data_IF_733735824086
#
_entry.id   IF_733735824086
#
_cell.length_a   1.000
_cell.length_b   1.000
_cell.length_c   1.000
_cell.angle_alpha   90.00
_cell.angle_beta   90.00
_cell.angle_gamma   90.00
#
_symmetry.space_group_name_H-M   'P 1'
#
loop_
_entity.id
_entity.type
_entity.pdbx_description
1 polymer ?
#
# COMPACT_ATOMS: atom_id res chain seq x y z
N UNK A 1 7.30 -13.65 -10.72
CA UNK A 1 6.33 -12.59 -10.21
C UNK A 1 7.06 -12.02 -8.75
N UNK A 2 7.33 -10.30 -8.91
CA UNK A 2 8.01 -9.72 -7.91
C UNK A 2 7.02 -9.92 -6.29
N UNK A 3 7.01 -10.39 -5.47
CA UNK A 3 7.04 -9.90 -4.12
C UNK A 3 7.78 -8.75 -2.93
N UNK A 4 7.35 -8.01 -3.01
CA UNK A 4 8.18 -7.30 -2.19
C UNK A 4 7.81 -6.77 -0.46
N UNK A 5 8.86 -7.20 0.08
CA UNK A 5 8.97 -7.33 1.56
C UNK A 5 9.71 -6.24 2.42
N UNK A 6 9.47 -5.37 3.41
CA UNK A 6 10.45 -4.64 4.27
C UNK A 6 11.07 -5.34 5.33
N UNK A 7 10.71 -6.38 5.44
CA UNK A 7 11.23 -7.14 6.93
C UNK A 7 12.16 -7.74 6.18
N UNK A 8 13.44 -7.15 6.08
CA UNK A 8 14.65 -7.73 5.81
C UNK A 8 15.16 -8.91 6.21
N UNK A 9 14.86 -9.57 7.89
CA UNK A 9 14.81 -10.70 8.52
C UNK A 9 14.09 -12.19 7.78
N UNK A 10 12.92 -11.28 7.07
CA UNK A 10 11.96 -12.51 6.37
C UNK A 10 12.55 -12.65 4.91
N UNK A 11 13.41 -11.63 4.38
CA UNK A 11 13.75 -11.99 2.96
C UNK A 11 15.44 -12.81 3.35
N UNK A 12 16.18 -12.63 4.21
CA UNK A 12 17.62 -13.26 4.35
C UNK A 12 17.03 -14.62 4.91
N UNK A 13 15.76 -14.97 5.57
CA UNK A 13 15.28 -15.70 5.76
C UNK A 13 15.34 -16.95 4.09
N UNK A 14 14.79 -16.46 3.47
CA UNK A 14 14.19 -16.53 2.14
C UNK A 14 15.58 -17.38 1.26
N UNK A 15 16.66 -16.44 1.45
CA UNK A 15 17.57 -16.74 0.13
C UNK A 15 19.08 -17.56 1.40
N UNK A 16 18.86 -17.73 2.52
CA UNK A 16 19.61 -18.59 3.71
C UNK A 16 18.71 -19.68 4.58
N UNK A 17 18.20 -20.75 3.96
CA UNK A 17 17.28 -21.51 4.73
C UNK A 17 18.19 -22.30 6.04
N UNK A 18 19.39 -22.27 5.58
CA UNK A 18 20.47 -23.23 6.64
C UNK A 18 20.10 -22.35 8.63
N UNK A 19 19.66 -21.10 8.09
CA UNK A 19 20.27 -20.82 9.58
C UNK A 19 19.21 -21.03 10.53
N UNK A 20 17.70 -20.97 10.20
CA UNK A 20 16.95 -20.93 12.19
C UNK A 20 15.94 -21.88 12.09
N UNK A 21 15.56 -22.66 12.04
CA UNK A 21 14.93 -24.05 12.31
C UNK A 21 14.83 -24.12 13.74
N UNK A 22 13.52 -23.07 14.59
CA UNK A 22 13.20 -23.10 15.81
C UNK A 22 11.76 -22.47 15.95
N UNK A 23 10.85 -22.19 15.25
CA UNK A 23 9.96 -21.66 14.99
C UNK A 23 8.73 -22.23 13.57
N UNK A 24 7.81 -23.52 14.41
CA UNK A 24 7.07 -24.56 13.43
C UNK A 24 6.15 -23.78 12.28
N UNK A 25 5.91 -22.19 13.02
CA UNK A 25 5.12 -21.97 12.33
C UNK A 25 5.48 -20.81 11.19
N UNK A 26 6.61 -20.22 11.44
CA UNK A 26 7.21 -19.67 10.83
C UNK A 26 8.07 -20.79 9.27
N UNK A 27 8.00 -21.58 9.63
CA UNK A 27 8.78 -22.56 8.58
C UNK A 27 8.20 -23.12 7.83
N UNK A 28 7.10 -23.65 7.63
CA UNK A 28 5.70 -23.88 6.20
C UNK A 28 5.57 -23.06 5.71
N UNK A 29 5.43 -21.17 5.81
CA UNK A 29 5.39 -20.08 5.07
C UNK A 29 7.13 -20.09 4.31
N UNK A 30 7.90 -20.29 4.96
CA UNK A 30 9.74 -20.69 4.68
C UNK A 30 9.65 -21.10 3.34
N UNK A 31 9.43 -22.68 3.76
CA UNK A 31 9.83 -23.22 2.32
C UNK A 31 8.53 -23.70 1.32
N UNK A 32 8.11 -23.08 1.55
CA UNK A 32 6.78 -22.61 0.68
C UNK A 32 7.32 -21.46 -0.27
N UNK A 33 7.75 -20.29 0.15
CA UNK A 33 8.54 -19.47 -0.63
C UNK A 33 9.93 -19.83 -0.92
N UNK A 34 10.53 -20.38 -0.01
CA UNK A 34 11.92 -20.99 -0.85
C UNK A 34 11.31 -21.87 -2.14
N UNK A 35 10.50 -22.65 -2.50
CA UNK A 35 10.02 -23.58 -3.24
C UNK A 35 9.85 -22.30 -4.45
N UNK A 36 9.16 -21.60 -4.02
CA UNK A 36 8.60 -20.39 -5.38
C UNK A 36 9.54 -19.77 -6.12
N UNK A 37 10.71 -19.77 -4.91
CA UNK A 37 11.93 -18.67 -5.70
C UNK A 37 12.51 -19.79 -6.45
N UNK A 38 12.88 -21.21 -6.08
CA UNK A 38 13.92 -21.89 -6.31
C UNK A 38 13.33 -22.42 -7.84
N UNK A 39 11.53 -22.68 -8.24
CA UNK A 39 10.85 -22.68 -9.16
C UNK A 39 11.33 -21.57 -10.18
N UNK A 40 11.40 -20.70 -9.75
CA UNK A 40 11.51 -19.16 -10.90
C UNK A 40 10.41 -18.92 -10.66
N UNK A 41 9.23 -19.01 -10.19
CA UNK A 41 7.97 -18.38 -10.25
C UNK A 41 7.91 -17.25 -9.30
N UNK A 42 8.92 -16.83 -8.50
CA UNK A 42 8.60 -16.07 -7.58
C UNK A 42 9.90 -15.45 -7.03
N UNK A 43 9.74 -13.74 -7.43
CA UNK A 43 11.33 -13.45 -6.64
C UNK A 43 11.03 -12.26 -5.46
N UNK A 44 11.65 -12.42 -4.47
CA UNK A 44 11.67 -11.53 -3.62
C UNK A 44 12.92 -10.48 -3.53
N UNK A 45 11.70 -8.93 -3.77
CA UNK A 45 12.37 -7.51 -3.25
C UNK A 45 12.06 -6.76 -2.40
N UNK A 46 13.57 -6.06 -2.08
CA UNK A 46 13.45 -5.28 -1.07
C UNK A 46 12.87 -3.91 -1.19
N UNK A 47 11.79 -3.87 -0.08
CA UNK A 47 10.91 -2.68 -0.48
C UNK A 47 11.24 -1.75 1.24
N UNK A 48 11.13 -0.68 0.93
CA UNK A 48 11.02 0.52 2.31
C UNK A 48 10.29 0.69 2.54
N UNK A 49 10.21 0.57 4.01
CA UNK A 49 8.59 0.56 4.80
C UNK A 49 8.25 2.02 4.50
N UNK A 50 8.89 3.11 4.16
CA UNK A 50 8.07 4.30 3.64
C UNK A 50 7.00 4.19 1.90
N UNK A 51 7.80 2.82 1.07
CA UNK A 51 6.91 2.61 0.38
C UNK A 51 6.10 1.22 0.21
N UNK A 52 5.75 0.51 1.28
CA UNK A 52 4.87 -0.57 1.27
C UNK A 52 3.60 -0.27 1.48
N UNK A 53 2.89 -0.16 0.70
CA UNK A 53 1.40 0.26 0.38
C UNK A 53 0.62 -0.59 0.94
N UNK A 54 0.68 -1.86 1.25
CA UNK A 54 0.65 -3.30 2.30
C UNK A 54 -0.02 -2.95 3.64
N UNK A 55 0.89 -1.60 3.99
CA UNK A 55 0.91 -0.92 5.38
C UNK A 55 -0.42 -0.58 5.88
N UNK A 56 -1.22 -0.14 4.41
CA UNK A 56 -2.12 0.36 5.17
C UNK A 56 -3.29 -0.08 5.22
N UNK A 57 -3.30 -1.53 4.84
CA UNK A 57 -4.52 -2.42 5.26
C UNK A 57 -4.33 -3.35 6.80
N UNK A 58 -2.77 -3.31 7.01
CA UNK A 58 -2.20 -3.92 8.14
C UNK A 58 -2.03 -3.13 9.38
N UNK A 59 -1.39 -1.91 9.18
CA UNK A 59 -1.54 -0.84 10.58
C UNK A 59 -2.04 0.24 10.22
N UNK A 60 -2.15 0.98 11.95
CA UNK A 60 -3.19 2.14 11.93
C UNK A 60 -1.54 3.29 11.93
N UNK A 61 -2.21 3.81 10.53
CA UNK A 61 -1.30 4.73 9.84
C UNK A 61 -1.58 6.49 10.52
N UNK A 62 -0.06 7.21 10.69
CA UNK A 62 -0.85 8.65 11.14
C UNK A 62 -1.59 8.94 9.36
N UNK A 63 -2.34 10.32 9.49
CA UNK A 63 -2.76 11.01 8.42
C UNK A 63 -1.95 11.16 6.91
N UNK A 64 -0.86 11.38 7.16
CA UNK A 64 0.12 11.82 6.23
C UNK A 64 0.02 10.37 5.01
N UNK A 65 0.85 9.21 5.76
CA UNK A 65 1.02 8.39 5.44
C UNK A 65 0.21 7.35 5.06
N UNK A 66 -0.75 7.77 5.42
CA UNK A 66 -2.29 6.91 5.20
C UNK A 66 -2.34 7.42 3.60
N UNK A 67 -2.75 9.02 4.00
CA UNK A 67 -2.88 9.87 2.45
C UNK A 67 -2.09 9.36 1.16
N UNK A 68 -0.97 9.49 1.34
CA UNK A 68 0.27 8.68 0.74
C UNK A 68 0.12 7.70 0.07
N UNK A 69 -0.31 6.54 0.75
CA UNK A 69 -0.13 5.36 0.40
C UNK A 69 -1.82 5.75 -0.77
N UNK A 70 -2.64 5.63 0.31
CA UNK A 70 -4.36 5.77 -0.50
C UNK A 70 -4.19 6.61 -2.17
N UNK A 71 -3.20 7.21 -2.30
CA UNK A 71 -2.52 8.08 -3.55
C UNK A 71 -2.24 7.55 -4.63
N UNK A 72 -1.16 6.67 -3.93
CA UNK A 72 -0.74 5.34 -4.75
C UNK A 72 -1.32 4.27 -5.31
N UNK A 73 -2.81 4.20 -4.61
CA UNK A 73 -3.66 3.24 -4.63
C UNK A 73 -4.62 3.85 -5.66
N UNK A 74 -4.64 5.10 -5.92
CA UNK A 74 -5.37 5.71 -6.94
C UNK A 74 -6.83 6.03 -6.39
N UNK A 75 -7.02 5.99 -4.89
CA UNK A 75 -8.03 6.24 -4.14
C UNK A 75 -8.67 7.36 -4.13
N UNK A 76 -9.88 7.81 -5.25
CA UNK A 76 -10.32 9.13 -5.07
C UNK A 76 -11.24 9.21 -4.28
N UNK A 77 -11.06 10.48 -3.52
CA UNK A 77 -12.40 10.65 -2.70
C UNK A 77 -13.53 10.99 -3.38
N UNK A 78 -15.04 10.51 -3.23
CA UNK A 78 -16.43 10.33 -3.90
C UNK A 78 -16.59 12.08 -3.88
N UNK A 79 -16.42 13.03 -4.96
CA UNK A 79 -16.96 14.07 -4.74
C UNK A 79 -18.17 14.39 -3.89
N UNK A 80 -18.65 14.52 -3.21
CA UNK A 80 -19.97 14.90 -3.11
C UNK A 80 -20.66 15.59 -4.08
N UNK A 81 -20.68 15.58 -5.24
CA UNK A 81 -21.42 16.43 -6.10
C UNK A 81 -22.51 17.34 -5.54
N UNK A 82 -23.03 17.11 -4.33
CA UNK A 82 -23.57 18.42 -3.92
C UNK A 82 -23.15 19.45 -3.79
N UNK A 83 -21.52 19.41 -3.09
CA UNK A 83 -20.83 20.42 -2.37
C UNK A 83 -20.59 21.55 -3.48
N UNK A 84 -20.13 20.59 -4.90
CA UNK A 84 -19.58 21.40 -6.39
C UNK A 84 -20.92 22.09 -6.96
N UNK A 85 -22.00 21.53 -7.09
CA UNK A 85 -23.50 22.12 -7.75
C UNK A 85 -23.83 23.13 -6.18
N UNK A 86 -23.62 23.11 -5.11
CA UNK A 86 -24.04 24.32 -4.71
C UNK A 86 -22.85 25.26 -4.57
N UNK A 87 -21.87 24.91 -5.32
CA UNK A 87 -20.57 26.06 -5.28
C UNK A 87 -21.13 26.75 -6.53
N UNK A 88 -21.26 25.66 -7.21
CA UNK A 88 -21.76 26.47 -9.22
C UNK A 88 -22.90 27.63 -9.11
N UNK A 89 -23.94 26.86 -8.39
CA UNK A 89 -25.26 27.77 -7.78
C UNK A 89 -24.77 29.36 -7.46
N UNK A 90 -23.92 28.84 -6.01
CA UNK A 90 -23.69 30.15 -5.22
C UNK A 90 -23.02 31.47 -6.22
N UNK A 91 -22.25 30.63 -7.07
CA UNK A 91 -21.59 31.41 -8.10
C UNK A 91 -22.20 32.25 -9.58
N UNK A 92 -23.21 31.56 -9.94
CA UNK A 92 -24.16 31.89 -10.74
C UNK A 92 -25.07 33.14 -10.09
N UNK A 93 -25.23 32.63 -9.01
CA UNK A 93 -26.48 34.04 -8.15
C UNK A 93 -25.53 35.16 -7.79
N UNK A 94 -24.17 35.02 -7.43
CA UNK A 94 -23.78 36.33 -7.04
C UNK A 94 -23.02 36.93 -8.51
N UNK A 95 -23.41 36.51 -9.50
CA UNK A 95 -23.04 36.92 -10.71
C UNK A 95 -24.23 37.23 -11.09
N UNK A 96 -25.51 37.01 -10.99
CA UNK A 96 -26.33 38.06 -11.40
C UNK A 96 -26.88 38.99 -10.17
N UNK A 97 -26.35 39.09 -9.08
CA UNK A 97 -26.74 40.09 -8.15
C UNK A 97 -25.49 41.64 -8.31
N UNK A 98 -24.61 41.35 -9.14
CA UNK A 98 -23.51 42.19 -9.12
C UNK A 98 -23.12 42.39 -10.30
N UNK A 99 -23.72 42.32 -11.47
CA UNK A 99 -23.66 42.49 -13.30
C UNK A 99 -22.21 43.91 -13.02
N UNK A 100 -21.01 43.47 -13.13
CA UNK A 100 -19.89 44.81 -13.05
C UNK A 100 -20.12 45.44 -11.51
#
# INVERSE_FOLDING_TARGET
>A
MPLYCDNRSAIRLVENSILHVRTKYVEVHYHFLEEKVLQEKLEICQVETEDQVADLFTKGLNATRFQKFREQLKMNQRKNVEESVLKGVFKEQHRLCNPL
#
